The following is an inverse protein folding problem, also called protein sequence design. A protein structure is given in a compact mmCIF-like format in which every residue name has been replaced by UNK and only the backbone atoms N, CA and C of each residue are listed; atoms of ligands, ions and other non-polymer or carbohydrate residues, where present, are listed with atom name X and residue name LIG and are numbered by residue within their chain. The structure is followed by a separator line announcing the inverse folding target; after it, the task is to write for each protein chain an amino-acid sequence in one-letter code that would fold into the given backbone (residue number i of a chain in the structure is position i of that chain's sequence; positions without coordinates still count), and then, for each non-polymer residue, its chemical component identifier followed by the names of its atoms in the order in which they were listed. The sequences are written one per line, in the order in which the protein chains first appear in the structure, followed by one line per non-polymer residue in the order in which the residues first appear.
data_IF_558616013654
#
_entry.id   IF_558616013654
#
_cell.length_a   1.000
_cell.length_b   1.000
_cell.length_c   1.000
_cell.angle_alpha   90.00
_cell.angle_beta   90.00
_cell.angle_gamma   90.00
#
_symmetry.space_group_name_H-M   'P 1'
#
loop_
_entity.id
_entity.type
_entity.pdbx_description
1 polymer ?
#
# COMPACT_ATOMS: atom_id res chain seq x y z
N UNK A 1 -18.43 -10.69 -26.93
CA UNK A 1 -17.07 -11.63 -25.84
C UNK A 1 -16.15 -10.76 -25.55
N UNK A 2 -15.58 -11.20 -24.61
CA UNK A 2 -14.04 -10.44 -24.32
C UNK A 2 -13.09 -11.46 -23.63
N UNK A 3 -11.70 -11.02 -24.09
CA UNK A 3 -10.91 -12.03 -24.00
C UNK A 3 -9.53 -11.19 -23.24
N UNK A 4 -9.42 -11.50 -21.92
CA UNK A 4 -8.20 -11.40 -21.48
C UNK A 4 -7.43 -12.12 -21.58
N UNK A 5 -5.55 -11.41 -21.47
CA UNK A 5 -4.33 -12.02 -22.21
C UNK A 5 -3.96 -11.93 -20.87
N UNK A 6 -2.78 -12.81 -20.19
CA UNK A 6 -1.96 -12.26 -18.84
C UNK A 6 -0.79 -13.28 -19.40
N UNK A 7 -0.31 -12.17 -19.31
CA UNK A 7 1.44 -13.06 -19.60
C UNK A 7 2.39 -12.80 -18.91
N UNK A 8 3.38 -13.33 -18.67
CA UNK A 8 4.39 -13.62 -17.78
C UNK A 8 6.18 -13.14 -18.63
N UNK A 9 6.75 -12.58 -17.80
CA UNK A 9 8.41 -12.40 -18.47
C UNK A 9 9.05 -12.29 -17.13
N UNK A 10 10.56 -13.26 -17.16
CA UNK A 10 11.33 -13.04 -16.22
C UNK A 10 12.46 -12.62 -16.66
N UNK A 11 12.75 -11.03 -16.23
CA UNK A 11 13.94 -10.26 -16.84
C UNK A 11 15.15 -10.79 -15.84
N UNK A 12 16.13 -10.86 -16.52
CA UNK A 12 17.49 -11.31 -16.27
C UNK A 12 17.53 -10.61 -15.10
N UNK A 13 17.77 -11.41 -13.53
CA UNK A 13 18.57 -10.41 -12.55
C UNK A 13 17.39 -9.42 -11.58
N UNK A 14 16.65 -9.40 -12.16
CA UNK A 14 15.43 -9.22 -11.94
C UNK A 14 15.00 -7.57 -12.68
N UNK A 15 16.12 -7.28 -13.89
CA UNK A 15 15.98 -5.94 -14.13
C UNK A 15 14.73 -5.82 -15.07
N UNK A 16 13.77 -4.92 -14.71
CA UNK A 16 12.44 -4.56 -14.79
C UNK A 16 13.01 -3.75 -16.39
N UNK A 17 13.84 -2.96 -16.30
CA UNK A 17 14.48 -2.02 -17.69
C UNK A 17 15.21 -2.74 -18.69
N UNK A 18 15.02 -4.26 -18.60
CA UNK A 18 15.52 -4.99 -20.17
C UNK A 18 14.86 -4.91 -21.07
N UNK A 19 15.07 -4.51 -22.43
CA UNK A 19 14.39 -4.09 -23.77
C UNK A 19 13.19 -5.32 -23.61
N UNK A 20 13.01 -6.64 -23.54
CA UNK A 20 12.47 -7.58 -23.80
C UNK A 20 11.10 -6.61 -22.24
N UNK A 21 11.14 -6.64 -20.89
CA UNK A 21 10.09 -5.94 -20.24
C UNK A 21 9.66 -4.64 -20.43
N UNK A 22 10.57 -3.50 -21.01
CA UNK A 22 10.38 -2.50 -21.05
C UNK A 22 9.28 -2.72 -22.58
N UNK A 23 9.61 -3.47 -23.84
CA UNK A 23 8.82 -3.54 -24.53
C UNK A 23 7.40 -3.98 -24.37
N UNK A 24 7.33 -5.42 -23.67
CA UNK A 24 6.02 -5.77 -23.15
C UNK A 24 5.06 -4.77 -22.64
N UNK A 25 5.50 -3.95 -21.59
CA UNK A 25 5.19 -2.98 -20.76
C UNK A 25 4.35 -1.86 -21.47
N UNK A 26 4.80 -1.38 -22.65
CA UNK A 26 4.67 -0.62 -23.73
C UNK A 26 2.88 -0.88 -24.12
N UNK A 27 2.74 -2.44 -23.98
CA UNK A 27 1.01 -2.91 -25.16
C UNK A 27 0.15 -3.35 -23.54
N UNK A 28 0.90 -3.65 -22.79
CA UNK A 28 0.26 -4.18 -21.20
C UNK A 28 -0.39 -3.01 -20.88
N UNK A 29 -2.09 -2.98 -20.93
CA UNK A 29 -2.61 -2.05 -20.07
C UNK A 29 -2.34 -2.03 -18.33
N UNK A 30 -2.24 -3.33 -17.63
CA UNK A 30 -2.09 -3.30 -16.82
C UNK A 30 -0.30 -4.17 -16.23
N UNK A 31 0.19 -4.02 -15.30
CA UNK A 31 1.98 -4.37 -15.06
C UNK A 31 2.00 -4.82 -13.44
N UNK A 32 2.25 -5.90 -13.08
CA UNK A 32 2.55 -5.76 -11.45
C UNK A 32 3.55 -6.04 -11.82
N UNK A 33 4.71 -5.74 -11.11
CA UNK A 33 5.76 -5.64 -11.02
C UNK A 33 6.33 -6.68 -9.46
N UNK A 34 6.79 -8.14 -9.68
CA UNK A 34 7.12 -8.78 -8.47
C UNK A 34 8.72 -8.51 -8.56
N UNK A 35 8.62 -8.48 -6.90
CA UNK A 35 9.97 -7.95 -6.25
C UNK A 35 10.83 -8.52 -5.14
N UNK A 36 11.70 -9.15 -5.36
CA UNK A 36 12.60 -10.06 -4.56
C UNK A 36 12.78 -9.42 -3.35
N UNK A 37 12.73 -8.39 -2.83
CA UNK A 37 13.22 -7.74 -1.62
C UNK A 37 12.28 -7.84 -0.88
N UNK A 38 11.19 -7.28 -1.43
CA UNK A 38 9.28 -7.77 -0.87
C UNK A 38 9.07 -9.12 -0.53
N UNK A 39 9.63 -9.93 -0.69
CA UNK A 39 9.20 -11.70 -0.91
C UNK A 39 10.38 -11.87 0.15
N UNK A 40 11.35 -11.62 0.35
CA UNK A 40 12.42 -11.84 1.31
C UNK A 40 12.38 -10.94 2.87
N UNK A 41 11.58 -9.84 3.02
CA UNK A 41 11.02 -9.33 3.89
C UNK A 41 9.82 -9.99 4.36
N UNK A 42 9.26 -10.66 3.64
CA UNK A 42 7.62 -11.50 3.79
C UNK A 42 6.94 -10.80 3.41
N UNK A 43 6.58 -9.81 2.77
CA UNK A 43 5.03 -8.93 2.35
C UNK A 43 4.96 -9.23 1.42
N UNK A 44 3.59 -9.95 1.56
CA UNK A 44 2.79 -10.72 0.28
C UNK A 44 1.30 -9.82 0.05
N UNK A 45 1.41 -10.01 -1.23
CA UNK A 45 1.69 -10.42 -2.09
C UNK A 45 2.88 -9.41 -2.61
N UNK A 46 4.04 -9.98 -3.20
CA UNK A 46 5.47 -9.51 -3.00
C UNK A 46 5.64 -8.55 -4.38
N UNK A 47 4.56 -7.78 -4.79
CA UNK A 47 4.10 -6.85 -5.82
C UNK A 47 4.67 -5.54 -5.46
N UNK A 48 5.62 -4.63 -6.34
CA UNK A 48 5.90 -3.33 -6.15
C UNK A 48 4.92 -2.43 -6.05
N UNK A 49 4.44 -1.82 -5.43
CA UNK A 49 3.75 -0.89 -5.94
C UNK A 49 4.06 0.00 -6.69
N UNK A 50 4.58 0.73 -6.58
CA UNK A 50 5.61 2.02 -7.14
C UNK A 50 5.93 1.82 -8.91
N UNK A 51 6.84 0.04 -8.74
CA UNK A 51 6.66 -0.31 -10.44
C UNK A 51 5.09 -0.33 -10.91
N UNK A 52 4.74 -0.88 -10.40
CA UNK A 52 3.81 -1.87 -11.02
C UNK A 52 2.03 -0.48 -10.96
N UNK A 53 1.78 -0.48 -12.18
CA UNK A 53 0.51 -0.07 -12.62
C UNK A 53 -0.96 -0.55 -13.25
N UNK A 54 -1.88 0.13 -12.95
CA UNK A 54 -3.29 0.00 -13.89
C UNK A 54 -3.66 1.45 -14.85
N UNK A 55 -3.71 1.11 -16.40
CA UNK A 55 -4.09 2.33 -17.12
C UNK A 55 -5.55 2.13 -16.97
N UNK A 56 -6.48 1.53 -16.46
CA UNK A 56 -7.32 1.33 -16.70
C UNK A 56 -8.13 2.49 -16.06
N UNK A 57 -7.66 3.17 -14.63
CA UNK A 57 -7.51 4.29 -14.14
C UNK A 57 -7.98 5.52 -15.08
N UNK A 58 -7.24 5.72 -16.24
CA UNK A 58 -7.76 6.78 -16.95
C UNK A 58 -8.65 7.02 -17.77
N UNK A 59 -9.17 5.70 -17.90
CA UNK A 59 -10.47 5.81 -18.39
C UNK A 59 -12.12 6.91 -18.23
N UNK A 60 -12.33 7.30 -18.38
CA UNK A 60 -13.31 8.01 -17.93
C UNK A 60 -14.93 7.44 -17.88
N UNK A 61 -14.95 6.36 -18.60
CA UNK A 61 -16.27 5.02 -18.03
C UNK A 61 -15.52 4.16 -17.06
N UNK A 62 -14.33 3.90 -16.64
CA UNK A 62 -14.05 3.66 -15.40
C UNK A 62 -13.67 4.42 -14.61
N UNK A 63 -13.35 5.76 -14.64
CA UNK A 63 -13.32 6.68 -13.09
C UNK A 63 -14.99 6.91 -12.82
N UNK A 64 -15.95 6.91 -13.87
CA UNK A 64 -17.34 6.89 -13.47
C UNK A 64 -17.50 5.92 -12.39
N UNK A 65 -17.87 4.65 -13.19
CA UNK A 65 -18.03 3.47 -12.36
C UNK A 65 -17.62 3.39 -11.27
N UNK A 66 -16.23 4.03 -10.69
CA UNK A 66 -15.38 3.80 -9.42
C UNK A 66 -16.20 4.94 -8.48
N UNK A 67 -16.38 6.24 -9.26
CA UNK A 67 -16.95 7.19 -8.41
C UNK A 67 -18.50 6.89 -7.88
N UNK A 68 -19.07 6.19 -8.74
CA UNK A 68 -20.44 5.53 -8.66
C UNK A 68 -20.52 4.51 -7.06
N UNK A 69 -19.74 3.61 -7.44
CA UNK A 69 -19.88 2.39 -7.08
C UNK A 69 -18.46 2.16 -5.34
N UNK A 70 -17.99 2.77 -5.67
CA UNK A 70 -16.94 3.06 -4.46
C UNK A 70 -17.04 4.54 -4.02
N UNK A 71 -16.28 5.51 -4.58
CA UNK A 71 -16.09 6.12 -3.45
C UNK A 71 -15.63 7.93 -4.88
N UNK A 72 -16.57 9.14 -4.80
CA UNK A 72 -15.79 10.07 -5.63
C UNK A 72 -14.09 10.50 -5.57
N UNK A 73 -13.97 10.31 -4.68
CA UNK A 73 -12.70 10.86 -4.36
C UNK A 73 -11.58 9.01 -4.13
N UNK A 74 -12.20 8.10 -4.62
CA UNK A 74 -10.91 7.07 -4.46
C UNK A 74 -9.84 6.93 -5.14
N UNK A 75 -9.72 7.52 -6.52
CA UNK A 75 -8.77 7.89 -7.11
C UNK A 75 -7.82 8.65 -6.34
N UNK A 76 -8.24 10.06 -6.48
CA UNK A 76 -7.54 10.94 -5.46
C UNK A 76 -6.61 10.28 -4.03
N UNK A 77 -6.94 9.57 -3.36
CA UNK A 77 -6.94 8.75 -2.08
C UNK A 77 -5.71 7.59 -3.21
N UNK A 78 -5.69 7.02 -3.38
CA UNK A 78 -4.97 6.19 -4.10
C UNK A 78 -3.48 6.73 -4.58
N UNK A 79 -3.70 7.66 -5.56
CA UNK A 79 -2.72 8.62 -5.80
C UNK A 79 -1.60 9.17 -4.76
N UNK A 80 -2.45 9.96 -3.79
CA UNK A 80 -2.25 10.23 -2.48
C UNK A 80 -1.25 9.26 -1.99
N UNK A 81 -1.61 8.26 -1.52
CA UNK A 81 -1.24 6.99 -0.76
C UNK A 81 0.46 6.87 -1.30
N UNK A 82 0.06 6.66 -3.08
CA UNK A 82 0.92 6.52 -3.78
C UNK A 82 2.65 7.23 -3.72
N UNK A 83 1.97 8.58 -3.70
CA UNK A 83 2.76 9.60 -3.42
C UNK A 83 3.36 9.49 -2.37
N UNK A 84 3.28 9.40 -0.80
CA UNK A 84 3.43 8.75 0.61
C UNK A 84 4.49 7.95 0.05
N UNK A 85 4.29 6.89 -0.19
CA UNK A 85 5.00 5.36 -0.87
C UNK A 85 6.06 6.05 -0.72
N UNK A 86 6.19 6.53 -2.53
CA UNK A 86 6.94 6.89 -3.04
C UNK A 86 8.56 7.87 -2.15
N UNK A 87 7.57 8.39 -1.23
CA UNK A 87 8.52 9.98 -0.21
C UNK A 87 9.11 8.91 1.06
N UNK A 88 8.61 7.66 1.46
CA UNK A 88 8.77 6.84 2.02
C UNK A 88 10.07 6.00 1.51
N UNK A 89 9.98 5.76 0.24
CA UNK A 89 11.04 4.94 0.09
C UNK A 89 12.21 5.46 -0.24
N UNK A 90 12.30 6.74 -0.14
CA UNK A 90 13.65 7.92 -0.54
C UNK A 90 14.20 7.75 0.65
N UNK A 91 13.19 8.30 1.70
CA UNK A 91 13.38 8.50 3.30
C UNK A 91 14.08 7.19 4.00
N UNK A 92 13.72 5.59 3.65
CA UNK A 92 14.14 4.77 4.04
C UNK A 92 15.10 4.65 3.08
N UNK A 93 15.74 4.93 2.02
CA UNK A 93 17.04 5.20 1.53
C UNK A 93 18.06 6.01 2.13
N UNK A 94 18.00 7.13 2.66
CA UNK A 94 18.64 7.57 3.38
C UNK A 94 18.91 7.25 5.38
N UNK A 95 17.51 6.61 5.66
CA UNK A 95 18.38 5.98 7.14
C UNK A 95 18.90 4.95 6.88
N UNK A 96 19.10 4.47 5.55
CA UNK A 96 20.33 3.16 5.48
C UNK A 96 21.52 3.45 4.70
N UNK A 97 21.58 4.62 4.85
CA UNK A 97 22.95 5.39 4.81
C UNK A 97 23.22 6.19 5.67
N UNK A 98 22.45 7.02 6.42
CA UNK A 98 22.67 7.63 7.47
C UNK A 98 22.95 6.95 9.01
N UNK A 99 21.87 6.16 9.03
CA UNK A 99 21.58 5.62 10.59
C UNK A 99 20.29 6.34 11.14
N UNK A 100 19.49 5.43 11.45
CA UNK A 100 17.93 6.49 12.63
C UNK A 100 18.50 7.70 13.05
N UNK A 101 19.77 8.02 13.89
CA UNK A 101 20.22 8.69 14.24
C UNK A 101 20.42 9.83 14.08
N UNK A 102 20.71 9.67 12.26
CA UNK A 102 21.38 10.73 11.36
C UNK A 102 20.26 11.32 10.77
N UNK A 103 18.99 11.19 10.81
CA UNK A 103 17.96 11.45 9.92
C UNK A 103 16.80 12.12 11.13
N UNK A 104 16.30 13.63 10.76
CA UNK A 104 14.91 14.41 11.45
C UNK A 104 13.93 13.01 11.55
N UNK A 105 13.53 13.28 12.56
CA UNK A 105 12.62 12.49 13.61
C UNK A 105 10.90 12.64 12.63
N UNK A 106 11.13 13.83 11.72
CA UNK A 106 9.41 13.95 11.18
C UNK A 106 9.62 13.25 9.60
N UNK A 107 10.68 12.95 9.71
CA UNK A 107 11.55 11.80 8.57
C UNK A 107 11.01 10.70 8.84
N UNK A 108 10.87 9.90 10.03
CA UNK A 108 11.08 8.74 10.66
C UNK A 108 9.38 8.85 10.62
N UNK A 109 8.51 9.93 10.63
CA UNK A 109 7.18 9.78 10.84
C UNK A 109 6.81 9.48 9.43
N UNK A 110 7.24 10.45 8.03
CA UNK A 110 7.29 10.33 6.97
C UNK A 110 7.19 8.38 6.60
N UNK A 111 8.68 8.16 7.16
CA UNK A 111 8.31 6.72 6.72
C UNK A 111 7.90 5.59 7.29
N UNK A 112 7.41 5.78 8.80
CA UNK A 112 6.57 4.97 9.26
C UNK A 112 4.71 5.07 8.92
N UNK A 113 4.38 6.40 8.13
CA UNK A 113 3.35 6.50 7.34
C UNK A 113 2.78 5.67 6.11
N UNK A 114 4.61 5.47 5.63
CA UNK A 114 4.39 4.60 4.17
C UNK A 114 4.29 2.96 4.74
N UNK A 115 5.51 2.51 5.45
CA UNK A 115 4.87 1.64 5.98
C UNK A 115 3.62 1.07 6.86
N UNK A 116 2.41 1.89 7.40
CA UNK A 116 1.58 2.11 7.37
C UNK A 116 0.64 1.75 6.36
N UNK A 117 1.12 2.08 5.48
CA UNK A 117 0.00 1.66 3.97
C UNK A 117 0.37 0.59 3.66
N UNK A 118 1.51 0.42 3.47
CA UNK A 118 2.32 -1.35 2.82
C UNK A 118 1.53 -1.96 4.05
N UNK A 119 1.87 -2.37 5.48
CA UNK A 119 1.52 -3.37 6.29
C UNK A 119 -0.39 -3.39 6.21
N UNK A 120 -0.86 -2.47 5.74
CA UNK A 120 -3.13 -2.31 6.07
C UNK A 120 -3.18 -2.68 4.67
N UNK A 121 -2.65 -1.96 3.78
CA UNK A 121 -3.42 -1.70 2.28
C UNK A 121 -2.67 -2.69 1.35
N UNK A 122 -1.19 -2.59 1.57
CA UNK A 122 -0.81 -3.71 0.58
C UNK A 122 -0.32 -5.16 0.94
N UNK A 123 -0.77 -5.19 2.16
CA UNK A 123 -0.08 -6.52 2.87
C UNK A 123 -2.02 -7.47 2.52
N UNK A 124 -1.64 -9.07 2.20
CA UNK A 124 -3.12 -9.36 2.48
C UNK A 124 -2.40 -10.94 2.45
N UNK A 125 -3.13 -11.28 3.57
CA UNK A 125 -3.04 -12.82 3.55
C UNK A 125 -3.79 -13.88 2.96
N UNK A 126 -3.30 -14.48 1.99
CA UNK A 126 -3.88 -15.32 1.15
C UNK A 126 -4.41 -16.89 1.69
N UNK A 127 -4.00 -17.40 2.87
CA UNK A 127 -4.28 -18.37 3.71
C UNK A 127 -5.52 -18.25 4.62
N UNK A 128 -5.72 -16.58 4.75
CA UNK A 128 -6.76 -16.47 5.84
C UNK A 128 -7.98 -15.79 5.30
N UNK A 129 -9.26 -16.54 5.29
CA UNK A 129 -9.94 -16.72 4.93
C UNK A 129 -11.29 -15.22 5.02
N UNK A 130 -10.74 -14.52 5.44
CA UNK A 130 -11.73 -13.12 5.57
C UNK A 130 -10.46 -11.99 5.28
N UNK A 131 -9.28 -12.72 5.29
CA UNK A 131 -8.25 -11.33 4.88
C UNK A 131 -8.12 -11.40 3.34
N UNK A 132 -7.94 -12.79 2.30
CA UNK A 132 -7.75 -13.57 1.65
C UNK A 132 -8.89 -12.63 0.76
N UNK A 133 -10.68 -11.96 1.07
CA UNK A 133 -11.49 -11.72 0.03
C UNK A 133 -12.06 -10.47 1.01
N UNK A 134 -11.09 -9.14 0.36
CA UNK A 134 -11.78 -7.86 1.17
C UNK A 134 -12.85 -7.23 -0.18
N UNK A 135 -14.10 -7.35 0.46
CA UNK A 135 -14.73 -6.06 -0.08
C UNK A 135 -14.74 -4.75 -0.64
N UNK A 136 -15.35 -4.41 -1.60
CA UNK A 136 -14.78 -2.93 -1.97
C UNK A 136 -15.13 -1.99 -0.74
N UNK A 137 -16.23 -2.34 0.08
CA UNK A 137 -17.19 -1.27 1.09
C UNK A 137 -15.65 -1.40 1.96
N UNK A 138 -15.02 -2.32 2.64
CA UNK A 138 -14.21 -2.64 3.26
C UNK A 138 -12.75 -2.23 2.98
N UNK A 139 -12.48 -1.90 1.54
CA UNK A 139 -11.43 -1.71 0.94
C UNK A 139 -11.53 -0.04 0.87
N UNK A 140 -12.82 0.62 0.65
CA UNK A 140 -12.56 1.96 1.23
C UNK A 140 -12.45 2.55 2.76
N UNK A 141 -12.92 1.78 3.11
CA UNK A 141 -13.32 2.21 4.65
C UNK A 141 -11.83 2.04 5.20
N UNK A 142 -11.17 1.29 5.21
CA UNK A 142 -9.75 0.92 5.39
C UNK A 142 -8.82 1.96 4.74
N UNK A 143 -9.32 2.64 3.69
CA UNK A 143 -8.20 3.70 2.99
C UNK A 143 -8.87 4.71 3.63
N UNK A 144 -9.71 5.02 3.95
CA UNK A 144 -9.75 6.28 4.54
C UNK A 144 -9.81 6.26 5.82
N UNK A 145 -9.63 5.40 6.51
CA UNK A 145 -8.87 5.39 7.83
C UNK A 145 -7.31 5.72 8.15
N UNK A 146 -6.44 4.82 6.46
CA UNK A 146 -5.07 4.85 6.63
C UNK A 146 -4.98 6.00 6.44
N UNK A 147 -5.73 6.51 5.10
CA UNK A 147 -5.45 8.49 4.31
C UNK A 147 -5.93 9.81 5.71
N UNK A 148 -6.52 9.55 6.42
CA UNK A 148 -6.92 10.03 7.82
C UNK A 148 -5.69 10.20 8.61
N UNK A 149 -4.96 9.37 8.77
CA UNK A 149 -4.06 9.03 9.68
C UNK A 149 -2.84 10.05 9.04
N UNK A 150 -2.64 9.39 7.88
CA UNK A 150 -1.47 10.19 6.85
C UNK A 150 -1.50 11.47 6.97
N UNK A 151 -2.84 12.31 6.94
CA UNK A 151 -3.02 13.69 7.03
C UNK A 151 -2.70 14.03 8.28
N UNK A 152 -2.92 13.43 9.59
CA UNK A 152 -2.57 13.27 10.78
C UNK A 152 -1.01 13.95 10.75
N UNK A 153 -1.08 15.37 11.74
CA UNK A 153 0.20 16.18 11.97
C UNK A 153 0.71 15.10 13.27
N UNK A 154 1.71 14.58 13.54
CA UNK A 154 2.27 14.45 14.58
C UNK A 154 3.78 14.50 14.88
N UNK A 155 3.93 14.96 16.36
CA UNK A 155 4.93 15.29 17.10
C UNK A 155 5.29 14.53 17.63
N UNK A 156 7.00 13.86 17.62
CA UNK A 156 7.41 12.90 18.88
C UNK A 156 8.72 13.52 19.41
N UNK A 157 9.25 12.96 20.36
CA UNK A 157 10.66 13.61 21.31
C UNK A 157 11.66 12.92 20.43
N UNK A 158 11.19 11.56 20.31
CA UNK A 158 12.91 10.54 19.02
C UNK A 158 11.66 9.76 18.13
N UNK A 159 12.79 9.30 17.31
CA UNK A 159 12.66 8.19 16.31
C UNK A 159 12.06 6.86 17.24
N UNK A 160 12.37 6.67 18.26
CA UNK A 160 11.86 5.04 18.88
C UNK A 160 10.53 5.36 18.95
N UNK A 161 10.05 6.67 19.72
CA UNK A 161 8.70 6.72 20.07
C UNK A 161 7.51 6.87 18.69
N UNK A 162 8.28 7.24 17.86
CA UNK A 162 7.53 7.57 16.15
C UNK A 162 7.54 5.62 16.08
N UNK A 163 8.15 4.84 16.13
CA UNK A 163 8.55 3.41 15.60
C UNK A 163 7.63 2.87 16.69
N UNK A 164 7.35 2.98 17.57
CA UNK A 164 6.77 2.01 19.30
C UNK A 164 5.39 2.55 18.80
N UNK A 165 4.68 3.74 17.99
CA UNK A 165 3.51 4.50 17.90
C UNK A 165 3.19 3.34 16.99
N UNK A 166 3.26 3.57 15.71
CA UNK A 166 3.24 3.41 14.40
C UNK A 166 3.00 1.85 14.24
N UNK A 167 3.87 0.79 15.28
CA UNK A 167 4.10 -0.78 15.44
C UNK A 167 2.39 -0.93 16.16
N UNK A 168 2.03 -0.48 17.03
CA UNK A 168 0.91 -0.49 17.92
C UNK A 168 -0.29 -0.20 16.90
N UNK A 169 -0.11 0.65 16.34
CA UNK A 169 -1.23 1.25 15.48
C UNK A 169 -1.57 -0.11 14.11
N UNK A 170 -0.07 -0.67 13.24
CA UNK A 170 0.01 -1.42 12.55
C UNK A 170 -0.85 -2.98 12.72
N UNK A 171 -0.63 -2.96 14.07
CA UNK A 171 -1.45 -3.92 15.06
C UNK A 171 -2.30 -3.89 15.12
N UNK A 172 -2.86 -3.39 15.49
CA UNK A 172 -5.06 -2.90 15.43
C UNK A 172 -5.30 -3.41 14.17
N UNK A 173 -4.53 -2.25 13.53
CA UNK A 173 -4.98 -2.28 11.76
C UNK A 173 -5.00 -4.31 11.45
N UNK A 174 -3.96 -4.79 11.64
CA UNK A 174 -4.00 -6.29 11.63
C UNK A 174 -4.82 -7.27 11.99
N UNK A 175 -5.30 -6.42 13.03
CA UNK A 175 -6.78 -7.22 13.94
C UNK A 175 -7.81 -7.42 13.05
N UNK A 176 -7.87 -5.73 12.38
CA UNK A 176 -9.23 -5.79 11.93
C UNK A 176 -9.48 -5.84 10.54
N UNK A 177 -8.07 -6.48 9.93
CA UNK A 177 -7.70 -7.24 8.63
C UNK A 177 -8.24 -8.78 8.66
N UNK A 178 -7.97 -9.54 9.81
CA UNK A 178 -8.18 -10.54 10.18
C UNK A 178 -9.75 -10.90 11.16
N UNK A 179 -11.06 -10.08 10.98
CA UNK A 179 -12.09 -9.44 11.31
C UNK A 179 -13.15 -9.28 10.76
N UNK A 180 -14.17 -9.85 10.52
CA UNK A 180 -15.18 -10.49 9.69
C UNK A 180 -16.04 -8.36 9.72
N UNK A 181 -15.58 -7.79 8.37
CA UNK A 181 -16.04 -6.43 8.08
C UNK A 181 -17.36 -5.98 8.54
N UNK A 182 -17.77 -5.08 9.42
CA UNK A 182 -18.96 -4.86 10.64
C UNK A 182 -19.20 -5.90 11.18
N UNK A 183 -18.55 -6.33 11.76
CA UNK A 183 -18.45 -7.23 12.90
C UNK A 183 -18.25 -6.78 14.25
N UNK A 184 -18.96 -7.02 15.36
CA UNK A 184 -18.45 -6.09 16.73
C UNK A 184 -17.19 -5.87 17.09
N UNK A 185 -16.33 -6.87 17.02
CA UNK A 185 -14.64 -7.02 16.64
C UNK A 185 -13.99 -6.03 15.95
N UNK A 186 -14.30 -5.82 14.57
CA UNK A 186 -14.16 -5.04 13.32
C UNK A 186 -14.10 -3.52 13.82
N UNK A 187 -14.98 -3.31 14.82
CA UNK A 187 -15.71 -2.06 14.99
C UNK A 187 -15.01 -1.56 16.58
N UNK A 188 -14.54 -2.44 17.15
CA UNK A 188 -14.11 -2.38 18.43
C UNK A 188 -12.12 -1.70 17.71
N UNK A 189 -11.92 -2.53 17.17
CA UNK A 189 -10.31 -2.15 16.66
C UNK A 189 -10.58 -0.91 15.79
N UNK A 190 -11.44 -0.12 15.15
CA UNK A 190 -11.62 0.92 14.47
C UNK A 190 -11.65 2.02 15.72
N UNK A 191 -11.91 1.65 16.98
CA UNK A 191 -12.28 2.56 17.99
C UNK A 191 -11.25 3.16 18.60
N UNK A 192 -10.22 2.19 18.68
CA UNK A 192 -8.80 2.08 18.92
C UNK A 192 -7.82 2.76 18.35
N UNK A 193 -7.98 3.15 17.35
CA UNK A 193 -7.40 4.36 16.30
C UNK A 193 -7.86 5.08 16.02
N UNK A 194 -9.02 5.69 16.70
CA UNK A 194 -10.07 6.96 17.14
C UNK A 194 -9.12 8.02 17.93
#
# INVERSE_FOLDING_TARGET
GSVTFIGTVSPAGGNLKEPVTENTKKVARCFYALEQERADRKRYPAVNPIESYSKYLEYPEFQEYIAEHISPNWIDKVNEIKTRMLRGKEIAEQINILGDDGVPVDYHVTFWKSELIDFVILQQDAFDAIDAVTPLARQEFMLDKVVSICRTDFTFDSFLDVMDYFKKMINVFKQMNYSEYESEQFYKFSAELD
#
